data_IF_801564832076
#
_entry.id   IF_801564832076
#
_cell.length_a   1.000
_cell.length_b   1.000
_cell.length_c   1.000
_cell.angle_alpha   90.00
_cell.angle_beta   90.00
_cell.angle_gamma   90.00
#
_symmetry.space_group_name_H-M   'P 1'
#
loop_
_entity.id
_entity.type
_entity.pdbx_description
1 polymer ?
#
# COMPACT_ATOMS: atom_id res chain seq x y z
N UNK A 1 -13.11 -0.47 9.68
CA UNK A 1 -11.80 -0.02 10.06
C UNK A 1 -12.40 1.47 9.15
N UNK A 2 -11.74 3.02 9.41
CA UNK A 2 -12.16 3.74 8.54
C UNK A 2 -11.48 4.14 7.59
N UNK A 3 -11.42 4.86 5.96
CA UNK A 3 -10.84 5.15 5.18
C UNK A 3 -9.44 5.75 5.81
N UNK A 4 -9.79 6.38 6.57
CA UNK A 4 -8.68 7.80 7.19
C UNK A 4 -7.51 6.90 7.69
N UNK A 5 -8.16 5.69 8.70
CA UNK A 5 -6.99 4.91 9.12
C UNK A 5 -5.85 4.40 8.12
N UNK A 6 -7.18 3.48 7.15
CA UNK A 6 -6.37 2.74 6.04
C UNK A 6 -5.04 3.64 5.57
N UNK A 7 -5.66 4.66 5.57
CA UNK A 7 -5.05 5.45 4.12
C UNK A 7 -3.87 6.16 5.23
N UNK A 8 -3.34 5.95 6.78
CA UNK A 8 -2.84 6.62 7.52
C UNK A 8 -1.51 5.38 7.47
N UNK A 9 -2.28 3.99 7.37
CA UNK A 9 -1.33 2.87 7.56
C UNK A 9 -0.51 2.56 6.62
N UNK A 10 -1.04 2.66 5.15
CA UNK A 10 -0.37 2.58 4.19
C UNK A 10 0.78 3.73 3.79
N UNK A 11 0.29 5.22 3.86
CA UNK A 11 1.58 6.34 4.33
C UNK A 11 2.96 5.55 4.87
N UNK A 12 2.23 5.11 6.04
CA UNK A 12 3.17 4.34 7.23
C UNK A 12 4.29 3.65 6.56
N UNK A 13 3.68 2.39 5.74
CA UNK A 13 4.00 1.48 5.64
C UNK A 13 5.11 1.65 3.94
N UNK A 14 4.54 2.63 3.08
CA UNK A 14 5.30 3.14 1.97
C UNK A 14 6.39 4.04 2.87
N UNK A 15 6.57 4.62 3.93
CA UNK A 15 7.88 5.09 4.48
C UNK A 15 8.41 4.26 5.03
N UNK A 16 7.86 2.92 5.95
CA UNK A 16 9.04 1.99 6.39
C UNK A 16 9.76 1.34 5.45
N UNK A 17 9.23 0.95 4.78
CA UNK A 17 9.66 0.25 2.99
C UNK A 17 10.88 1.00 2.55
N UNK A 18 10.82 2.14 2.56
CA UNK A 18 11.73 3.30 2.09
C UNK A 18 13.22 3.11 2.56
N UNK A 19 12.85 3.30 3.69
CA UNK A 19 13.96 2.45 5.15
C UNK A 19 14.34 1.91 5.38
N UNK A 20 13.69 0.66 4.90
CA UNK A 20 14.12 -1.17 5.08
C UNK A 20 14.86 -1.43 3.76
N UNK A 21 16.21 -1.53 3.92
CA UNK A 21 17.53 -2.33 2.82
C UNK A 21 17.30 -3.32 2.25
N UNK A 22 16.13 -4.06 2.30
CA UNK A 22 16.20 -5.45 1.88
C UNK A 22 14.75 -5.94 1.46
N UNK A 23 15.10 -7.12 0.13
CA UNK A 23 14.31 -7.40 -0.93
C UNK A 23 12.77 -6.86 -0.91
N UNK A 24 12.12 -6.75 0.15
CA UNK A 24 10.75 -6.61 0.55
C UNK A 24 10.41 -5.58 -0.04
N UNK A 25 11.12 -4.75 0.09
CA UNK A 25 10.78 -3.07 -0.28
C UNK A 25 10.84 -2.57 -1.61
N UNK A 26 11.36 -3.86 -2.73
CA UNK A 26 11.06 -4.28 -4.31
C UNK A 26 9.17 -4.64 -4.77
N UNK A 27 9.15 -5.74 -3.63
CA UNK A 27 8.01 -6.22 -3.63
C UNK A 27 6.51 -5.68 -3.39
N UNK A 28 6.52 -4.96 -2.43
CA UNK A 28 5.82 -3.82 -1.42
C UNK A 28 5.24 -2.78 -2.91
N UNK A 29 6.49 -2.33 -3.34
CA UNK A 29 6.66 -0.97 -4.42
C UNK A 29 6.61 -1.44 -5.50
N UNK A 30 6.36 -2.58 -6.17
CA UNK A 30 6.12 -3.36 -7.15
C UNK A 30 4.39 -3.72 -7.31
N UNK A 31 4.05 -4.08 -6.01
CA UNK A 31 2.35 -4.31 -5.80
C UNK A 31 1.41 -3.14 -5.63
N UNK A 32 1.94 -2.12 -4.76
CA UNK A 32 1.75 -0.65 -5.27
C UNK A 32 1.55 -0.09 -6.87
N UNK A 33 2.55 -0.35 -7.29
CA UNK A 33 2.67 -0.02 -8.77
C UNK A 33 1.47 -0.20 -9.64
N UNK A 34 1.40 -1.51 -9.52
CA UNK A 34 0.37 -2.46 -10.59
C UNK A 34 -0.50 -2.11 -9.80
N UNK A 35 -1.37 -2.32 -8.63
CA UNK A 35 -2.23 -1.65 -8.50
C UNK A 35 -2.88 -0.39 -8.89
N UNK A 36 -2.04 0.81 -8.84
CA UNK A 36 -1.92 2.09 -9.42
C UNK A 36 -2.22 2.17 -10.41
N UNK A 37 -1.83 1.28 -11.76
CA UNK A 37 -1.46 1.14 -12.84
C UNK A 37 -3.08 0.25 -13.29
N UNK A 38 -3.32 -0.81 -12.94
CA UNK A 38 -4.43 -1.56 -13.04
C UNK A 38 -5.99 -0.65 -12.69
N UNK A 39 -5.88 0.31 -11.59
CA UNK A 39 -6.91 1.48 -11.35
C UNK A 39 -6.94 2.30 -11.99
N UNK A 40 -6.05 2.26 -12.84
CA UNK A 40 -5.83 4.20 -13.19
C UNK A 40 -6.05 5.09 -12.17
N UNK A 41 -5.09 4.94 -10.80
CA UNK A 41 -4.99 5.82 -9.82
C UNK A 41 -3.79 5.92 -9.85
N UNK A 42 -3.19 7.31 -8.80
CA UNK A 42 -2.03 7.82 -8.66
C UNK A 42 -2.16 8.34 -6.86
N UNK A 43 -3.05 7.75 -6.33
CA UNK A 43 -2.30 7.62 -4.97
C UNK A 43 -3.30 6.62 -4.24
N UNK A 44 -2.85 6.42 -2.79
CA UNK A 44 -3.68 5.54 -2.06
C UNK A 44 -4.94 5.88 -1.95
N UNK A 45 -5.39 7.04 -1.47
CA UNK A 45 -6.97 7.69 -1.44
C UNK A 45 -7.56 7.28 -2.25
N UNK A 46 -7.13 7.63 -3.40
CA UNK A 46 -7.68 7.26 -4.55
C UNK A 46 -8.10 5.69 -4.96
N UNK A 47 -7.55 4.87 -4.85
CA UNK A 47 -7.51 3.39 -4.50
C UNK A 47 -8.47 3.35 -3.45
N UNK A 48 -8.42 3.40 -2.51
CA UNK A 48 -9.35 3.11 -1.44
C UNK A 48 -10.50 3.27 -1.76
N UNK A 49 -11.17 4.27 -2.58
CA UNK A 49 -12.13 4.99 -2.78
C UNK A 49 -12.62 4.22 -3.94
N UNK A 50 -12.01 3.90 -5.15
CA UNK A 50 -12.10 3.40 -6.23
C UNK A 50 -12.32 1.98 -6.03
N UNK A 51 -11.27 1.17 -5.63
CA UNK A 51 -11.30 -0.02 -5.01
C UNK A 51 -10.61 -0.75 -3.45
N UNK A 52 -11.40 -0.68 -2.44
CA UNK A 52 -11.02 -0.84 -1.38
C UNK A 52 -10.82 -2.31 -0.88
N UNK A 53 -11.16 -3.26 -1.78
CA UNK A 53 -10.32 -4.74 -1.75
C UNK A 53 -9.35 -4.48 -2.01
N UNK A 54 -8.53 -4.18 -3.24
CA UNK A 54 -7.50 -3.94 -3.66
C UNK A 54 -6.33 -3.37 -2.06
N UNK A 55 -7.28 -2.24 -2.20
CA UNK A 55 -5.85 -1.39 -0.75
C UNK A 55 -5.85 -2.29 0.53
N UNK A 56 -7.46 -3.05 0.58
CA UNK A 56 -6.71 -3.87 2.24
C UNK A 56 -5.77 -5.03 1.23
N UNK A 57 -5.83 -5.82 0.66
CA UNK A 57 -4.60 -6.73 -0.02
C UNK A 57 -3.32 -5.75 -0.01
N UNK A 58 -2.73 -4.84 -0.81
CA UNK A 58 -2.18 -4.23 -0.16
C UNK A 58 -1.48 -3.89 1.39
N UNK A 59 -2.33 -3.55 2.29
CA UNK A 59 -2.89 -3.76 4.01
C UNK A 59 -2.16 -4.88 4.72
N UNK A 60 -2.83 -5.80 4.35
CA UNK A 60 -2.67 -7.19 4.82
C UNK A 60 -1.22 -7.66 4.32
N UNK A 61 -0.37 -7.39 2.92
CA UNK A 61 0.65 -7.87 2.33
C UNK A 61 1.36 -6.65 2.99
N UNK A 62 1.74 -5.55 3.53
CA UNK A 62 2.23 -4.51 4.31
C UNK A 62 2.56 -4.75 5.67
N UNK A 63 1.47 -5.20 5.79
CA UNK A 63 1.39 -6.37 7.64
C UNK A 63 2.15 -7.30 7.53
N UNK A 64 2.65 -8.21 6.39
CA UNK A 64 3.27 -9.39 6.54
C UNK A 64 4.47 -9.20 6.44
N UNK A 65 4.68 -7.91 5.31
CA UNK A 65 6.19 -7.51 5.18
C UNK A 65 6.69 -6.36 6.13
N UNK A 66 6.21 -6.74 7.79
CA UNK A 66 6.56 -5.34 8.66
C UNK A 66 6.55 -4.40 8.26
N UNK A 67 5.89 -4.23 7.19
CA UNK A 67 6.15 -2.65 6.85
C UNK A 67 5.35 -1.16 7.68
N UNK A 68 4.30 -1.98 8.44
CA UNK A 68 3.27 -1.66 9.43
C UNK A 68 4.25 -1.78 10.55
#
# INVERSE_FOLDING_TARGET
>A
MSEQKLFTDLAIAERNSKRNVNKKKIHFALEVREAFIKNNVDSFLDLVRKDIKTALQLHELASREQLL
#
